data_IF_815335755859
#
_entry.id   IF_815335755859
#
_cell.length_a   1.000
_cell.length_b   1.000
_cell.length_c   1.000
_cell.angle_alpha   90.00
_cell.angle_beta   90.00
_cell.angle_gamma   90.00
#
_symmetry.space_group_name_H-M   'P 1'
#
loop_
_entity.id
_entity.type
_entity.pdbx_description
1 polymer ?
#
# COMPACT_ATOMS: atom_id res chain seq x y z
N UNK A 1 2.06 42.09 30.89
CA UNK A 1 1.17 42.37 32.58
C UNK A 1 1.28 40.65 33.37
N UNK A 2 1.87 40.98 34.68
CA UNK A 2 2.05 39.95 35.47
C UNK A 2 0.45 39.87 35.87
N UNK A 3 -0.02 38.93 35.82
CA UNK A 3 -1.86 37.95 36.25
C UNK A 3 -1.59 36.96 36.93
N UNK A 4 -3.20 36.67 37.89
CA UNK A 4 -3.34 35.61 38.51
C UNK A 4 -3.33 34.52 37.52
N UNK A 5 -2.87 32.99 38.06
CA UNK A 5 -2.83 32.01 37.12
C UNK A 5 -4.68 31.83 36.77
N UNK A 6 -5.25 32.35 37.69
CA UNK A 6 -6.93 31.80 38.00
C UNK A 6 -7.28 32.73 36.46
N UNK A 7 -6.85 34.24 36.40
CA UNK A 7 -7.17 34.94 35.35
C UNK A 7 -6.75 34.49 33.51
N UNK A 8 -5.44 33.93 33.96
CA UNK A 8 -4.72 33.39 32.80
C UNK A 8 -5.82 31.86 32.12
N UNK A 9 -6.10 31.76 33.70
CA UNK A 9 -7.00 30.15 33.00
C UNK A 9 -8.12 30.64 31.84
N UNK A 10 -8.38 31.54 32.68
CA UNK A 10 -10.00 32.40 32.03
C UNK A 10 -9.09 32.79 30.51
N UNK A 11 -8.33 33.69 30.27
CA UNK A 11 -8.00 34.08 28.96
C UNK A 11 -8.43 33.02 28.12
N UNK A 12 -7.65 31.69 28.19
CA UNK A 12 -7.48 30.53 27.69
C UNK A 12 -8.52 29.66 27.61
N UNK A 13 -9.46 30.25 28.06
CA UNK A 13 -10.63 28.72 28.30
C UNK A 13 -10.32 27.44 29.19
N UNK A 14 -9.49 27.52 29.71
CA UNK A 14 -8.95 26.42 30.77
C UNK A 14 -9.29 26.21 32.17
N UNK A 15 -9.61 25.46 33.01
CA UNK A 15 -9.36 25.43 34.67
C UNK A 15 -7.90 25.85 34.99
N UNK A 16 -8.79 26.31 36.17
CA UNK A 16 -7.29 26.69 36.80
C UNK A 16 -6.77 26.04 37.56
N UNK A 17 -6.81 24.01 37.77
CA UNK A 17 -5.85 22.89 38.14
C UNK A 17 -5.18 22.76 37.14
N UNK A 18 -5.47 22.78 35.57
CA UNK A 18 -4.36 22.41 34.93
C UNK A 18 -3.27 23.83 34.70
N UNK A 19 -4.07 25.26 34.50
CA UNK A 19 -3.08 26.26 34.72
C UNK A 19 -2.15 25.90 35.70
N UNK A 20 -2.96 25.87 37.34
CA UNK A 20 -1.48 25.40 38.17
C UNK A 20 -0.08 24.70 37.89
N UNK A 21 -0.83 23.26 37.46
CA UNK A 21 0.04 22.20 37.08
C UNK A 21 1.03 22.48 35.93
N UNK A 22 0.69 23.23 35.29
CA UNK A 22 1.66 23.64 34.14
C UNK A 22 2.88 24.99 34.70
N UNK A 23 2.31 25.77 35.56
CA UNK A 23 2.79 26.68 36.15
C UNK A 23 4.24 25.41 37.41
N UNK A 24 3.40 25.10 37.81
CA UNK A 24 4.67 24.11 38.92
C UNK A 24 5.56 22.88 38.18
N UNK A 25 5.25 22.49 36.60
CA UNK A 25 6.13 21.84 35.96
C UNK A 25 6.50 22.35 35.02
N UNK A 26 6.96 23.99 35.07
CA UNK A 26 7.63 24.64 34.32
C UNK A 26 7.23 24.83 33.06
N UNK A 27 6.49 24.31 32.76
CA UNK A 27 5.61 24.65 31.25
C UNK A 27 5.03 25.83 30.78
N UNK A 28 5.09 27.07 31.63
CA UNK A 28 4.60 28.38 31.37
C UNK A 28 5.81 29.17 31.57
N UNK A 29 6.57 29.70 31.00
CA UNK A 29 7.96 30.25 30.66
C UNK A 29 7.95 31.54 32.08
N UNK A 30 6.83 32.52 31.94
CA UNK A 30 6.98 33.11 32.81
C UNK A 30 6.19 33.32 34.35
N UNK A 31 6.01 32.25 33.99
CA UNK A 31 4.97 31.24 35.72
C UNK A 31 6.50 31.57 36.78
N UNK A 32 6.11 32.76 37.50
CA UNK A 32 6.56 33.00 38.79
C UNK A 32 5.79 32.95 39.94
N UNK A 33 6.25 32.50 41.48
CA UNK A 33 5.68 32.50 42.50
C UNK A 33 5.99 34.01 43.37
N UNK A 34 5.07 34.69 43.73
CA UNK A 34 4.98 35.81 44.24
C UNK A 34 4.54 35.74 45.70
N UNK A 35 5.15 35.39 46.99
CA UNK A 35 4.65 35.06 48.23
C UNK A 35 4.24 33.40 47.78
N UNK A 36 2.74 33.80 48.12
CA UNK A 36 1.49 32.52 48.53
C UNK A 36 1.08 32.27 47.12
N UNK A 37 1.63 33.10 46.09
CA UNK A 37 0.49 33.18 44.97
C UNK A 37 1.40 32.79 43.61
N UNK A 38 1.09 31.96 42.86
CA UNK A 38 1.75 31.92 41.18
C UNK A 38 0.94 33.25 40.31
N UNK A 39 1.76 33.88 39.80
CA UNK A 39 1.41 34.99 38.49
C UNK A 39 2.74 34.49 37.28
N UNK A 40 1.69 34.89 36.07
CA UNK A 40 2.05 34.52 35.07
C UNK A 40 2.17 35.84 33.91
N UNK A 41 2.97 35.91 33.21
CA UNK A 41 2.57 36.84 32.31
C UNK A 41 1.22 37.12 31.48
N UNK A 42 0.58 38.20 30.95
CA UNK A 42 -0.46 37.90 30.36
C UNK A 42 -0.45 37.31 28.72
N UNK A 43 0.43 37.86 28.34
CA UNK A 43 0.83 37.54 27.04
C UNK A 43 1.91 35.71 26.63
N UNK A 44 2.19 35.35 27.82
CA UNK A 44 2.23 33.63 28.05
C UNK A 44 1.58 33.44 26.88
N UNK A 45 2.34 32.61 25.64
CA UNK A 45 1.40 31.70 24.96
C UNK A 45 0.93 30.22 25.97
N UNK A 46 -0.05 30.04 25.52
CA UNK A 46 -0.47 29.35 26.51
C UNK A 46 0.36 27.39 25.37
N UNK A 47 1.12 26.94 26.35
CA UNK A 47 1.75 25.80 25.60
C UNK A 47 0.79 24.36 25.54
N UNK A 48 0.47 24.93 24.00
CA UNK A 48 -0.10 23.68 23.21
C UNK A 48 1.03 23.13 23.56
N UNK A 49 0.34 21.28 23.84
CA UNK A 49 1.39 20.36 23.91
C UNK A 49 1.49 19.59 22.17
N UNK A 50 2.61 20.46 21.31
CA UNK A 50 2.82 19.87 20.58
C UNK A 50 2.76 18.59 20.66
N UNK A 51 1.81 18.17 19.40
CA UNK A 51 1.40 16.45 19.60
C UNK A 51 2.79 15.76 19.33
N UNK A 52 3.66 15.42 19.99
CA UNK A 52 4.76 14.60 19.34
C UNK A 52 4.20 13.92 18.31
N UNK A 53 4.83 14.21 17.11
CA UNK A 53 4.40 13.71 16.08
C UNK A 53 4.51 12.27 16.27
N UNK A 54 3.35 11.09 16.09
CA UNK A 54 3.17 9.86 16.35
C UNK A 54 4.09 9.25 15.16
N UNK A 55 4.82 8.85 16.40
CA UNK A 55 6.35 7.85 15.88
C UNK A 55 5.58 6.82 14.19
N UNK A 56 6.43 7.15 13.21
CA UNK A 56 5.85 6.63 12.09
C UNK A 56 5.85 5.22 11.89
N UNK A 57 4.77 4.19 11.67
CA UNK A 57 5.11 3.16 12.00
C UNK A 57 5.52 2.87 10.29
N UNK A 58 6.94 1.69 10.97
CA UNK A 58 7.59 1.11 10.03
C UNK A 58 7.48 -0.01 8.95
N UNK A 59 7.73 0.12 7.98
CA UNK A 59 7.13 -0.82 7.15
C UNK A 59 8.72 -1.31 6.17
N UNK A 60 8.60 -3.16 6.21
CA UNK A 60 9.65 -3.95 5.13
C UNK A 60 8.50 -4.18 3.72
N UNK A 61 9.15 -3.96 3.02
CA UNK A 61 8.74 -4.45 1.23
C UNK A 61 9.42 -5.51 0.64
N UNK A 62 8.62 -6.81 0.53
CA UNK A 62 9.41 -7.74 -0.09
C UNK A 62 8.62 -7.76 -1.40
N UNK A 63 9.16 -8.38 -2.50
CA UNK A 63 8.68 -8.29 -3.84
C UNK A 63 7.42 -6.65 -4.27
N UNK A 64 8.64 -5.76 -3.95
CA UNK A 64 7.79 -3.93 -4.03
C UNK A 64 7.04 -4.10 -5.65
N UNK A 65 7.76 -5.07 -6.48
CA UNK A 65 7.26 -4.51 -8.09
C UNK A 65 7.89 -2.76 -8.12
N UNK A 66 6.48 -2.09 -8.48
CA UNK A 66 6.82 -0.76 -9.26
C UNK A 66 6.18 0.18 -7.70
N UNK A 67 5.58 -0.58 -6.85
CA UNK A 67 5.75 -0.11 -5.65
C UNK A 67 3.92 0.30 -5.39
N UNK A 68 2.84 -0.21 -5.90
CA UNK A 68 1.63 -0.35 -6.02
C UNK A 68 0.88 -0.41 -4.70
N UNK A 69 1.10 -1.15 -3.60
CA UNK A 69 1.21 -1.86 -2.64
C UNK A 69 1.54 -0.87 -1.57
N UNK A 70 2.73 -0.76 -1.54
CA UNK A 70 3.48 0.48 -0.96
C UNK A 70 3.39 1.53 -0.72
N UNK A 71 2.48 2.36 -1.70
CA UNK A 71 2.07 3.64 -2.77
C UNK A 71 0.78 4.07 -2.24
N UNK A 72 -0.12 2.60 -1.33
CA UNK A 72 -1.07 1.94 -0.35
C UNK A 72 -1.42 2.09 0.63
N UNK A 73 -0.16 1.89 1.14
CA UNK A 73 0.13 1.96 2.49
C UNK A 73 0.70 3.24 3.15
N UNK A 74 1.63 3.80 2.44
CA UNK A 74 1.84 5.13 2.35
C UNK A 74 0.71 6.24 2.32
N UNK A 75 -0.28 6.01 1.60
CA UNK A 75 -1.40 7.46 1.41
C UNK A 75 -0.49 8.19 1.09
N UNK A 76 -1.49 9.42 0.92
CA UNK A 76 -1.07 11.12 0.85
C UNK A 76 -1.44 11.05 -0.55
N UNK A 77 -2.10 10.37 -1.56
CA UNK A 77 -2.44 10.41 -3.06
C UNK A 77 -4.09 11.04 -3.38
N UNK A 78 -4.28 11.66 -4.08
CA UNK A 78 -5.34 11.64 -4.47
C UNK A 78 -5.52 10.69 -6.69
N UNK A 79 -6.92 9.94 -6.07
CA UNK A 79 -7.43 9.19 -7.38
C UNK A 79 -8.63 9.69 -7.84
N UNK A 80 -8.98 10.16 -9.30
CA UNK A 80 -10.22 10.42 -9.38
C UNK A 80 -11.13 11.08 -8.48
N UNK A 81 -10.68 12.20 -7.95
CA UNK A 81 -11.00 13.37 -7.14
C UNK A 81 -11.15 13.30 -5.97
N UNK A 82 -11.13 12.09 -5.39
CA UNK A 82 -11.17 11.66 -4.16
C UNK A 82 -9.48 11.73 -3.27
N UNK A 83 -9.69 12.11 -2.20
CA UNK A 83 -8.02 12.24 -1.80
C UNK A 83 -8.36 10.60 -0.49
N UNK A 84 -7.03 10.12 -0.80
CA UNK A 84 -6.82 8.75 0.21
C UNK A 84 -5.72 9.94 1.08
N UNK A 85 -5.80 10.24 2.20
CA UNK A 85 -4.90 10.01 3.58
C UNK A 85 -3.48 9.97 4.02
N UNK A 86 -2.74 10.43 3.93
CA UNK A 86 -1.39 9.61 4.71
C UNK A 86 -2.03 8.36 5.94
N UNK A 87 -1.63 7.14 5.53
CA UNK A 87 -2.01 6.44 6.92
C UNK A 87 -1.29 6.78 8.36
N UNK A 88 0.04 6.92 7.76
CA UNK A 88 1.13 7.05 9.24
C UNK A 88 2.20 5.66 8.74
N UNK A 89 2.06 5.12 7.80
CA UNK A 89 3.07 3.92 7.23
C UNK A 89 4.37 4.71 6.82
N UNK A 90 5.41 3.76 7.04
CA UNK A 90 6.71 4.62 6.35
C UNK A 90 7.46 3.37 6.00
N UNK A 91 7.37 3.08 4.66
CA UNK A 91 8.26 1.68 3.79
C UNK A 91 9.81 2.45 4.56
N UNK A 92 10.77 1.48 5.06
CA UNK A 92 11.82 1.83 5.42
C UNK A 92 12.90 0.94 4.58
N UNK A 93 12.55 -0.24 3.92
CA UNK A 93 13.12 -1.17 3.25
C UNK A 93 12.44 -1.66 2.39
N UNK A 94 12.99 -1.95 1.31
CA UNK A 94 11.71 -2.52 -0.38
C UNK A 94 13.32 -3.09 -0.93
N UNK A 95 12.27 -4.84 -1.54
CA UNK A 95 13.48 -5.28 -2.36
C UNK A 95 12.58 -5.69 -3.86
N UNK A 96 13.51 -6.13 -5.00
CA UNK A 96 12.55 -6.18 -5.96
C UNK A 96 14.19 -6.44 -6.77
N UNK A 97 13.84 -7.77 -7.71
CA UNK A 97 14.65 -8.25 -8.61
C UNK A 97 15.23 -7.33 -10.12
N UNK A 98 13.50 -6.50 -10.61
CA UNK A 98 13.23 -6.13 -11.85
C UNK A 98 13.83 -4.32 -11.80
N UNK A 99 14.96 -4.54 -12.51
CA UNK A 99 15.43 -2.82 -12.37
C UNK A 99 14.45 -2.11 -13.43
N UNK A 100 13.78 -2.64 -14.02
CA UNK A 100 12.67 -1.58 -14.56
C UNK A 100 11.64 -0.87 -13.17
N UNK A 101 11.62 -2.15 -12.80
CA UNK A 101 10.34 -1.49 -11.75
C UNK A 101 11.26 -0.69 -10.51
N UNK A 102 12.52 -0.80 -9.97
CA UNK A 102 13.20 -0.45 -9.21
C UNK A 102 13.21 0.78 -9.88
N UNK A 103 13.80 1.51 -10.59
CA UNK A 103 13.79 2.63 -11.45
C UNK A 103 12.39 3.36 -11.12
N UNK A 104 11.13 2.59 -11.39
CA UNK A 104 9.96 3.90 -11.05
C UNK A 104 9.44 3.33 -9.38
N UNK A 105 10.11 2.69 -9.12
CA UNK A 105 10.05 2.53 -7.62
C UNK A 105 10.51 4.23 -7.15
N UNK A 106 11.61 4.15 -7.61
CA UNK A 106 12.57 5.42 -7.10
C UNK A 106 12.23 6.70 -7.46
N UNK A 107 11.41 6.93 -8.54
CA UNK A 107 11.45 7.70 -9.35
C UNK A 107 9.73 7.95 -8.08
N UNK A 108 9.12 7.55 -7.72
CA UNK A 108 8.09 7.78 -7.18
C UNK A 108 8.12 7.49 -5.35
N UNK A 109 9.00 6.96 -4.52
CA UNK A 109 8.92 5.96 -3.68
C UNK A 109 9.91 6.67 -2.92
N UNK A 110 10.84 6.55 -3.07
CA UNK A 110 12.00 7.06 -2.35
C UNK A 110 13.66 5.82 -3.16
N UNK A 111 14.64 5.65 -2.61
CA UNK A 111 15.43 5.02 -2.93
C UNK A 111 16.26 4.17 -1.69
N UNK A 112 15.20 3.61 -0.76
CA UNK A 112 15.20 2.36 -0.15
C UNK A 112 14.72 1.07 -0.59
N UNK A 113 14.58 1.08 -1.82
CA UNK A 113 14.79 -0.24 -2.93
C UNK A 113 15.81 -0.87 -2.85
N UNK A 114 16.19 -2.03 -2.85
CA UNK A 114 17.11 -2.86 -2.89
C UNK A 114 16.84 -3.41 -4.37
N UNK A 115 17.62 -3.28 -5.61
CA UNK A 115 17.56 -4.14 -6.75
C UNK A 115 18.97 -5.29 -6.13
N UNK A 116 17.60 -6.60 -6.49
CA UNK A 116 18.57 -8.12 -6.67
C UNK A 116 17.57 -8.99 -6.02
N UNK A 117 17.90 -10.12 -6.19
CA UNK A 117 17.46 -11.45 -5.91
C UNK A 117 16.84 -11.56 -4.26
N UNK A 118 15.95 -11.88 -3.52
CA UNK A 118 15.49 -11.66 -2.12
C UNK A 118 16.32 -12.83 -1.30
N UNK A 119 16.98 -14.29 -2.21
CA UNK A 119 17.56 -14.98 -1.71
C UNK A 119 19.32 -14.60 -1.15
N UNK A 120 19.55 -13.23 -1.58
CA UNK A 120 20.82 -12.64 -1.30
C UNK A 120 20.54 -11.60 -0.09
N UNK A 121 19.24 -11.00 -0.54
CA UNK A 121 19.04 -9.83 0.43
C UNK A 121 18.40 -10.16 1.54
N UNK A 122 17.79 -11.33 1.62
CA UNK A 122 16.71 -11.44 3.25
C UNK A 122 17.94 -11.62 4.42
N UNK A 123 19.17 -11.68 4.67
CA UNK A 123 20.02 -11.06 5.53
C UNK A 123 20.35 -9.56 5.72
N UNK A 124 20.00 -8.75 4.77
CA UNK A 124 20.49 -7.48 4.86
C UNK A 124 19.02 -6.46 5.26
N UNK A 125 17.90 -7.42 5.91
CA UNK A 125 16.53 -6.99 6.42
C UNK A 125 16.95 -6.13 7.38
N UNK A 126 16.17 -4.89 7.82
CA UNK A 126 16.53 -4.65 8.69
C UNK A 126 15.73 -4.60 10.48
N UNK A 127 16.70 -5.29 11.06
CA UNK A 127 16.07 -6.08 12.55
C UNK A 127 14.97 -5.58 13.40
N UNK A 128 14.36 -4.28 12.64
CA UNK A 128 13.24 -4.09 13.25
C UNK A 128 12.01 -3.78 12.31
N UNK A 129 10.53 -3.66 12.22
CA UNK A 129 9.72 -3.38 11.68
C UNK A 129 7.93 -3.80 12.21
N UNK A 130 7.66 -2.76 12.04
CA UNK A 130 5.73 -2.78 12.85
C UNK A 130 5.77 -3.61 11.62
N UNK A 131 5.61 -3.73 10.34
CA UNK A 131 4.87 -4.84 9.51
C UNK A 131 5.64 -4.90 8.29
N UNK A 132 5.67 -6.30 8.06
CA UNK A 132 6.20 -7.01 7.08
C UNK A 132 4.86 -7.00 5.37
N UNK A 133 5.08 -6.34 4.11
CA UNK A 133 4.49 -6.44 3.14
C UNK A 133 5.23 -7.54 2.35
N UNK A 134 4.20 -8.00 1.11
CA UNK A 134 4.62 -8.55 0.19
C UNK A 134 3.98 -9.17 -0.57
N UNK A 135 3.84 -9.35 -1.79
CA UNK A 135 3.33 -9.70 -3.22
C UNK A 135 4.25 -11.11 -3.75
N UNK A 136 3.96 -12.37 -3.18
CA UNK A 136 5.06 -13.38 -3.93
C UNK A 136 4.25 -13.25 -5.03
N UNK A 137 5.13 -14.33 -6.00
CA UNK A 137 4.42 -14.55 -7.71
C UNK A 137 3.78 -15.90 -7.51
N UNK A 138 2.80 -16.12 -7.93
CA UNK A 138 1.88 -17.32 -8.37
C UNK A 138 2.27 -18.82 -8.93
N UNK A 139 3.65 -18.36 -9.87
CA UNK A 139 4.30 -19.45 -10.53
C UNK A 139 5.13 -20.22 -9.49
N UNK A 140 5.21 -20.16 -9.03
CA UNK A 140 5.78 -21.04 -7.77
C UNK A 140 4.97 -21.84 -7.12
N UNK A 141 3.69 -21.94 -7.54
CA UNK A 141 2.66 -22.83 -6.16
C UNK A 141 2.61 -24.24 -6.87
N UNK A 142 2.59 -24.29 -8.39
CA UNK A 142 2.81 -25.20 -9.31
C UNK A 142 3.81 -26.38 -9.07
N UNK A 143 2.70 -27.48 -7.83
CA UNK A 143 3.26 -28.59 -7.08
C UNK A 143 4.34 -29.58 -8.31
N UNK A 144 3.82 -29.16 -9.63
CA UNK A 144 4.41 -29.55 -10.31
C UNK A 144 6.33 -29.47 -10.94
N UNK A 145 6.47 -28.87 -10.52
CA UNK A 145 8.09 -28.58 -10.53
C UNK A 145 8.33 -29.47 -9.28
N UNK A 146 9.61 -30.72 -10.18
CA UNK A 146 10.24 -31.65 -9.56
C UNK A 146 10.52 -31.05 -7.95
N UNK A 147 9.85 -32.15 -6.84
CA UNK A 147 10.70 -32.09 -6.20
C UNK A 147 11.91 -32.30 -5.38
N UNK A 148 12.68 -31.28 -6.01
CA UNK A 148 14.16 -31.24 -5.74
C UNK A 148 13.99 -31.08 -4.14
N UNK A 149 14.68 -32.02 -3.25
CA UNK A 149 14.74 -31.51 -1.82
C UNK A 149 15.43 -30.34 -1.25
N UNK A 150 15.29 -29.98 -0.16
CA UNK A 150 15.70 -28.69 0.50
C UNK A 150 16.76 -27.96 0.25
N UNK A 151 17.87 -28.83 -1.04
CA UNK A 151 18.74 -28.12 -1.14
C UNK A 151 18.32 -27.70 -3.09
N UNK A 152 17.25 -27.73 -3.64
CA UNK A 152 16.98 -26.94 -4.97
C UNK A 152 16.81 -26.03 -4.97
N UNK A 153 17.41 -25.42 -6.09
CA UNK A 153 17.54 -23.90 -6.85
C UNK A 153 16.26 -23.22 -6.90
N UNK A 154 15.30 -23.36 -6.17
CA UNK A 154 13.75 -22.47 -5.86
C UNK A 154 12.79 -22.95 -4.91
N UNK A 155 13.32 -22.44 -3.54
CA UNK A 155 12.23 -22.21 -2.50
C UNK A 155 10.59 -21.51 -2.94
N UNK A 156 10.43 -22.16 -2.94
CA UNK A 156 8.83 -20.98 -3.35
C UNK A 156 8.93 -19.71 -2.50
N UNK A 157 8.84 -18.71 -3.43
CA UNK A 157 9.09 -17.18 -3.05
C UNK A 157 8.50 -16.65 -1.56
N UNK A 158 6.97 -17.46 -1.71
CA UNK A 158 6.65 -16.99 -0.25
C UNK A 158 7.34 -17.53 1.08
N UNK A 159 8.02 -18.14 1.01
CA UNK A 159 8.92 -19.07 2.04
C UNK A 159 9.94 -17.94 2.46
N UNK A 160 10.34 -16.72 2.16
CA UNK A 160 10.81 -15.49 2.43
C UNK A 160 9.97 -14.64 3.08
N UNK A 161 9.07 -14.72 3.27
CA UNK A 161 7.94 -13.46 3.91
C UNK A 161 8.52 -14.56 4.91
N UNK A 162 7.68 -15.97 4.90
CA UNK A 162 8.14 -16.78 6.31
C UNK A 162 9.42 -16.15 7.00
N UNK A 163 10.66 -16.60 5.99
CA UNK A 163 11.53 -16.23 7.04
C UNK A 163 11.72 -15.02 7.83
N UNK A 164 11.28 -13.51 7.00
CA UNK A 164 11.90 -12.16 7.08
C UNK A 164 10.84 -12.17 8.18
N UNK A 165 9.59 -13.08 8.74
CA UNK A 165 8.43 -12.52 9.74
C UNK A 165 9.39 -13.42 10.97
N UNK A 166 10.25 -14.47 10.72
CA UNK A 166 10.87 -15.15 11.43
C UNK A 166 11.89 -14.22 12.19
N UNK A 167 12.09 -13.50 11.40
CA UNK A 167 13.90 -12.51 11.81
C UNK A 167 13.37 -11.53 12.36
N UNK A 168 12.52 -10.86 11.82
CA UNK A 168 11.40 -9.38 12.17
C UNK A 168 10.96 -9.44 13.58
N UNK A 169 10.28 -10.26 13.79
CA UNK A 169 9.19 -10.54 14.50
C UNK A 169 7.92 -9.47 14.28
N UNK A 170 7.48 -8.75 13.13
CA UNK A 170 6.93 -7.64 13.00
C UNK A 170 5.13 -7.69 13.57
N UNK A 171 4.97 -6.59 14.14
CA UNK A 171 3.25 -6.83 14.79
C UNK A 171 2.12 -7.15 13.93
N UNK A 172 2.32 -7.33 12.34
CA UNK A 172 1.51 -7.74 11.41
C UNK A 172 2.55 -8.00 9.95
N UNK A 173 2.16 -8.93 9.48
CA UNK A 173 2.53 -9.01 8.13
C UNK A 173 1.46 -9.28 7.25
N UNK A 174 1.52 -8.94 5.77
CA UNK A 174 0.46 -8.92 5.05
C UNK A 174 1.11 -9.28 3.67
N UNK A 175 0.68 -10.69 3.50
CA UNK A 175 1.16 -10.90 2.26
C UNK A 175 0.14 -11.41 1.25
N UNK A 176 0.30 -10.68 -0.37
CA UNK A 176 -0.65 -11.13 -1.56
C UNK A 176 -0.26 -12.04 -2.34
N UNK A 177 -1.69 -12.60 -2.90
CA UNK A 177 -1.72 -12.96 -4.31
C UNK A 177 -2.48 -12.92 -5.14
N UNK A 178 -2.97 -13.72 -6.14
CA UNK A 178 -3.88 -13.87 -6.79
C UNK A 178 -5.28 -14.50 -6.33
N UNK A 179 -6.25 -14.36 -7.08
CA UNK A 179 -7.35 -15.05 -6.41
C UNK A 179 -7.35 -16.48 -6.55
N UNK A 180 -6.34 -17.13 -7.48
CA UNK A 180 -6.13 -18.18 -8.08
C UNK A 180 -5.66 -19.37 -7.47
N UNK A 181 -5.04 -18.68 -6.35
CA UNK A 181 -4.50 -19.32 -4.85
C UNK A 181 -5.43 -20.10 -4.34
N UNK A 182 -6.99 -19.75 -4.28
CA UNK A 182 -8.06 -20.10 -3.52
C UNK A 182 -8.94 -21.12 -4.80
N UNK A 183 -8.26 -21.43 -5.74
CA UNK A 183 -9.17 -22.43 -6.91
C UNK A 183 -8.76 -23.95 -6.78
N UNK A 184 -9.79 -24.59 -5.99
CA UNK A 184 -9.67 -26.62 -5.87
C UNK A 184 -8.15 -27.20 -6.33
N UNK A 185 -7.71 -26.42 -7.52
CA UNK A 185 -6.36 -27.20 -8.31
C UNK A 185 -5.01 -26.58 -7.60
N UNK A 186 -4.93 -25.58 -6.83
CA UNK A 186 -4.21 -24.90 -6.27
C UNK A 186 -4.43 -25.58 -4.08
N UNK A 187 -5.22 -25.82 -4.06
CA UNK A 187 -5.62 -26.39 -2.82
C UNK A 187 -4.38 -26.97 -1.37
N UNK A 188 -3.85 -27.20 -1.97
CA UNK A 188 -2.33 -28.19 -1.48
C UNK A 188 -1.40 -27.40 -1.70
N UNK A 189 -1.45 -26.46 -2.09
CA UNK A 189 -0.18 -25.14 -2.14
C UNK A 189 -1.02 -24.05 -1.08
N UNK A 190 -2.16 -24.14 -1.25
CA UNK A 190 -2.60 -22.72 -0.12
C UNK A 190 -2.77 -23.87 1.14
N UNK A 191 -3.06 -25.01 1.46
CA UNK A 191 -2.68 -25.05 2.94
C UNK A 191 -1.47 -24.97 3.17
N UNK A 192 -0.67 -25.83 2.51
CA UNK A 192 1.26 -25.32 3.09
C UNK A 192 1.51 -24.51 3.16
N UNK A 193 1.02 -23.15 2.53
CA UNK A 193 1.26 -21.59 2.75
C UNK A 193 0.26 -21.16 4.05
N UNK A 194 -0.58 -21.53 4.25
CA UNK A 194 -1.59 -21.25 5.94
C UNK A 194 -0.71 -21.95 6.47
N UNK A 195 -0.32 -23.46 6.73
CA UNK A 195 0.60 -24.14 7.68
C UNK A 195 1.63 -23.49 7.79
N UNK A 196 2.47 -22.91 7.23
CA UNK A 196 3.58 -22.77 7.36
C UNK A 196 3.14 -21.11 7.89
N UNK A 197 2.26 -19.74 7.52
CA UNK A 197 2.59 -18.88 8.08
C UNK A 197 1.64 -19.02 9.89
N UNK A 198 0.88 -20.05 9.54
CA UNK A 198 0.03 -20.35 10.69
C UNK A 198 1.10 -21.11 12.41
N UNK A 199 2.69 -21.42 11.38
CA UNK A 199 3.19 -21.92 12.24
C UNK A 199 4.48 -20.58 12.93
N UNK A 200 4.05 -19.62 12.43
CA UNK A 200 4.82 -18.26 12.97
C UNK A 200 4.21 -18.20 14.35
N UNK A 201 3.29 -18.80 15.23
CA UNK A 201 2.41 -18.32 16.25
C UNK A 201 1.51 -16.82 15.98
N UNK A 202 0.63 -16.12 14.86
CA UNK A 202 0.65 -15.32 14.88
C UNK A 202 -1.23 -15.86 14.22
N UNK A 203 -1.97 -14.79 14.74
CA UNK A 203 -3.26 -14.71 14.18
C UNK A 203 -3.28 -14.47 12.91
N UNK A 204 -3.81 -16.08 11.77
CA UNK A 204 -3.61 -15.84 10.53
C UNK A 204 -5.07 -15.47 10.07
N UNK A 205 -5.42 -14.68 9.06
CA UNK A 205 -6.65 -14.35 8.28
C UNK A 205 -6.22 -14.31 7.05
N UNK A 206 -7.03 -15.02 6.01
CA UNK A 206 -7.25 -14.97 4.60
C UNK A 206 -8.87 -14.75 3.95
N UNK A 207 -8.28 -13.40 3.37
CA UNK A 207 -9.51 -13.26 2.74
C UNK A 207 -9.12 -12.91 1.03
N UNK A 208 -10.52 -12.89 0.44
CA UNK A 208 -10.34 -12.46 -1.05
C UNK A 208 -10.80 -11.13 -1.47
N UNK A 209 -10.50 -10.27 -1.95
CA UNK A 209 -11.11 -9.28 -2.55
C UNK A 209 -11.32 -9.14 -3.71
N UNK A 210 -12.26 -8.13 -4.28
CA UNK A 210 -12.62 -7.58 -5.62
C UNK A 210 -12.44 -6.37 -5.45
N UNK A 211 -11.30 -6.02 -6.38
CA UNK A 211 -10.48 -4.30 -6.18
C UNK A 211 -12.06 -3.48 -6.83
N UNK A 212 -12.62 -3.93 -7.61
CA UNK A 212 -14.27 -3.07 -7.78
C UNK A 212 -15.01 -2.19 -6.64
N UNK A 213 -14.86 -3.40 -5.88
CA UNK A 213 -15.69 -3.10 -4.16
C UNK A 213 -15.04 -2.19 -3.64
N UNK A 214 -14.26 -1.37 -3.45
CA UNK A 214 -13.21 -0.95 -3.54
C UNK A 214 -12.63 0.49 -3.73
N UNK A 215 -13.31 0.60 -4.87
CA UNK A 215 -13.41 2.04 -5.82
C UNK A 215 -12.24 2.15 -6.63
N UNK A 216 -11.49 0.93 -7.26
CA UNK A 216 -10.55 0.43 -8.70
C UNK A 216 -11.32 0.17 -9.61
N UNK A 217 -11.24 0.74 -10.79
CA UNK A 217 -12.26 1.15 -11.65
C UNK A 217 -12.05 -0.31 -12.77
N UNK A 218 -11.53 -1.59 -11.92
CA UNK A 218 -10.91 -3.07 -12.61
C UNK A 218 -11.76 -4.30 -11.58
N UNK A 219 -11.86 -5.41 -12.44
CA UNK A 219 -12.46 -6.32 -12.10
C UNK A 219 -11.10 -7.17 -11.61
N UNK A 220 -10.83 -7.10 -10.69
CA UNK A 220 -9.51 -7.60 -10.32
C UNK A 220 -9.31 -8.69 -8.92
N UNK A 221 -9.20 -9.42 -8.91
CA UNK A 221 -9.56 -10.81 -7.72
C UNK A 221 -7.99 -10.28 -6.96
N UNK A 222 -7.79 -10.38 -5.30
CA UNK A 222 -6.67 -10.62 -4.68
C UNK A 222 -6.76 -10.84 -3.11
N UNK A 223 -6.14 -12.14 -3.25
CA UNK A 223 -6.53 -12.82 -1.99
C UNK A 223 -5.12 -12.14 -0.91
N UNK A 224 -5.47 -11.68 0.38
CA UNK A 224 -4.69 -10.83 1.53
C UNK A 224 -4.37 -12.37 2.54
N UNK A 225 -3.06 -12.49 2.81
CA UNK A 225 -2.82 -13.20 4.04
C UNK A 225 -2.48 -12.59 5.24
N UNK A 226 -3.17 -12.27 6.26
CA UNK A 226 -2.63 -11.35 7.36
C UNK A 226 -2.49 -11.66 8.51
N UNK A 227 -1.12 -11.80 8.93
CA UNK A 227 -1.24 -12.09 10.38
C UNK A 227 -0.61 -11.24 11.50
N UNK A 228 -1.28 -11.31 12.37
CA UNK A 228 -1.23 -10.26 13.54
C UNK A 228 -0.90 -10.85 15.03
N UNK A 229 0.24 -10.21 15.85
CA UNK A 229 0.94 -11.02 16.89
C UNK A 229 -0.55 -11.11 17.63
N UNK A 230 -0.91 -13.07 18.41
CA UNK A 230 -1.36 -13.10 19.26
C UNK A 230 -2.13 -11.83 20.44
N UNK A 231 -1.24 -10.95 20.95
CA UNK A 231 -1.17 -9.73 21.51
C UNK A 231 -2.37 -8.79 21.31
N UNK A 232 -2.24 -8.64 19.80
CA UNK A 232 -2.98 -7.48 19.08
C UNK A 232 -4.32 -7.69 18.41
N UNK A 233 -5.25 -7.07 18.35
CA UNK A 233 -6.66 -7.35 18.33
C UNK A 233 -7.00 -7.96 16.38
N UNK A 234 -7.87 -8.89 16.37
CA UNK A 234 -7.55 -9.37 15.10
C UNK A 234 -7.87 -8.93 13.91
N UNK A 235 -7.58 -9.08 12.93
CA UNK A 235 -7.43 -8.08 11.53
C UNK A 235 -8.96 -7.90 11.46
N UNK A 236 -9.52 -6.98 10.96
CA UNK A 236 -10.65 -6.68 10.78
C UNK A 236 -11.30 -5.79 8.99
N UNK A 237 -11.31 -6.96 7.81
CA UNK A 237 -11.33 -6.58 6.62
C UNK A 237 -11.70 -5.02 6.51
N UNK A 238 -11.47 -4.09 5.58
CA UNK A 238 -12.09 -3.00 5.53
C UNK A 238 -12.97 -3.36 4.34
N UNK A 239 -14.37 -2.31 4.77
CA UNK A 239 -15.47 -2.33 4.49
C UNK A 239 -15.53 -1.71 3.15
N UNK A 240 -16.15 -2.43 1.89
CA UNK A 240 -16.45 -2.16 0.94
C UNK A 240 -17.42 -1.35 0.61
N UNK A 241 -16.62 -0.43 -0.57
CA UNK A 241 -17.51 1.48 -0.28
C UNK A 241 -17.79 1.54 -1.96
N UNK A 242 -17.92 0.67 -2.73
CA UNK A 242 -18.39 0.63 -3.92
C UNK A 242 -19.21 -0.53 -4.60
N UNK A 243 -19.30 -1.43 -3.87
CA UNK A 243 -19.63 -2.59 -4.36
C UNK A 243 -21.08 -2.46 -4.87
N UNK A 244 -21.91 -1.31 -4.48
CA UNK A 244 -23.32 -1.35 -5.25
C UNK A 244 -23.13 -0.47 -6.15
N UNK A 245 -22.38 0.36 -6.53
CA UNK A 245 -22.21 1.12 -7.46
C UNK A 245 -20.34 1.19 -8.03
N UNK A 246 -19.90 0.47 -8.47
CA UNK A 246 -18.42 0.43 -9.17
C UNK A 246 -17.98 1.78 -9.93
N UNK A 247 -16.65 1.91 -9.94
CA UNK A 247 -15.96 2.61 -10.59
C UNK A 247 -15.95 2.20 -11.97
N UNK A 248 -16.32 3.06 -13.46
CA UNK A 248 -16.67 2.23 -14.42
C UNK A 248 -15.29 2.94 -15.10
N UNK A 249 -14.89 2.32 -16.36
CA UNK A 249 -13.74 2.47 -17.23
C UNK A 249 -13.57 4.26 -17.60
N UNK A 250 -15.33 4.48 -18.18
CA UNK A 250 -15.63 5.86 -18.31
C UNK A 250 -15.35 6.50 -17.43
N UNK A 251 -15.43 6.71 -16.35
CA UNK A 251 -14.97 7.49 -15.17
C UNK A 251 -13.82 7.74 -15.05
N UNK A 252 -13.37 6.46 -15.07
CA UNK A 252 -11.84 6.53 -15.06
C UNK A 252 -10.54 7.31 -16.20
N UNK A 253 -10.91 7.08 -17.40
CA UNK A 253 -10.41 7.65 -18.51
C UNK A 253 -10.73 8.06 -19.41
N UNK A 254 -12.05 8.98 -19.58
CA UNK A 254 -12.71 10.02 -20.40
C UNK A 254 -12.21 11.02 -20.61
N UNK A 255 -11.22 11.74 -19.72
CA UNK A 255 -10.70 12.88 -20.03
C UNK A 255 -9.79 13.00 -20.47
N UNK A 256 -9.00 11.54 -20.56
CA UNK A 256 -7.67 11.14 -21.67
C UNK A 256 -7.83 10.79 -23.40
N UNK A 257 -9.47 10.98 -23.50
CA UNK A 257 -9.88 10.67 -25.09
C UNK A 257 -8.88 11.57 -26.22
N UNK A 258 -9.12 12.74 -25.79
CA UNK A 258 -8.23 13.86 -26.31
C UNK A 258 -6.97 14.11 -26.27
N UNK A 259 -6.67 13.19 -25.55
CA UNK A 259 -5.29 13.54 -24.90
C UNK A 259 -4.12 13.33 -26.36
N UNK A 260 -3.28 13.32 -26.83
CA UNK A 260 -1.91 13.42 -27.31
C UNK A 260 -1.17 12.60 -26.62
N UNK A 261 -0.61 11.61 -27.72
CA UNK A 261 0.67 10.87 -26.67
C UNK A 261 1.97 12.09 -25.82
N UNK A 262 1.89 11.49 -24.41
CA UNK A 262 3.12 12.23 -23.82
C UNK A 262 3.54 11.52 -23.07
N UNK A 263 5.33 10.59 -23.06
CA UNK A 263 5.91 9.98 -22.48
C UNK A 263 5.89 10.89 -21.08
N UNK A 264 6.22 11.85 -21.27
CA UNK A 264 6.27 12.43 -19.59
C UNK A 264 5.14 12.23 -18.68
N UNK A 265 3.94 12.00 -19.11
CA UNK A 265 2.31 11.59 -18.22
C UNK A 265 2.36 10.04 -18.61
N UNK A 266 3.44 9.31 -19.04
CA UNK A 266 2.61 8.15 -19.33
C UNK A 266 1.71 7.71 -20.58
N UNK A 267 1.18 8.60 -20.82
CA UNK A 267 0.24 8.62 -21.88
C UNK A 267 0.47 8.05 -23.36
N UNK A 268 1.19 6.95 -23.60
CA UNK A 268 1.43 6.47 -24.66
C UNK A 268 0.92 4.98 -25.11
N UNK A 269 0.88 3.93 -25.56
CA UNK A 269 0.19 2.89 -26.44
C UNK A 269 0.46 2.22 -27.62
N UNK A 270 0.57 1.10 -27.53
CA UNK A 270 0.70 0.23 -28.17
C UNK A 270 0.05 0.60 -29.88
N UNK A 271 1.05 0.57 -30.86
CA UNK A 271 0.48 0.52 -32.28
C UNK A 271 0.51 -0.83 -32.74
N UNK A 272 0.36 -2.29 -32.32
CA UNK A 272 0.49 -3.24 -32.09
C UNK A 272 -1.24 -3.69 -32.73
N UNK A 273 -1.56 -4.30 -34.06
CA UNK A 273 -2.63 -4.48 -34.39
C UNK A 273 -3.33 -5.35 -33.88
N UNK A 274 -4.30 -5.25 -34.07
CA UNK A 274 -5.51 -6.66 -34.20
C UNK A 274 -4.59 -8.04 -34.39
N UNK A 275 -4.61 -8.87 -33.34
CA UNK A 275 -4.11 -10.22 -33.51
C UNK A 275 -5.01 -11.18 -33.64
N UNK A 276 -5.49 -11.95 -34.26
CA UNK A 276 -6.98 -13.03 -34.15
C UNK A 276 -6.70 -13.74 -32.70
N UNK A 277 -5.72 -13.88 -32.44
CA UNK A 277 -5.52 -15.29 -31.17
C UNK A 277 -5.77 -14.64 -29.48
N UNK A 278 -5.27 -13.82 -29.69
CA UNK A 278 -5.19 -12.88 -27.97
C UNK A 278 -5.36 -11.56 -27.90
N UNK A 279 -5.93 -10.99 -26.93
CA UNK A 279 -5.95 -9.12 -26.36
C UNK A 279 -6.83 -8.42 -26.97
N UNK A 280 -7.97 -9.01 -27.48
CA UNK A 280 -8.63 -8.42 -28.76
C UNK A 280 -9.84 -7.62 -27.95
N UNK A 281 -9.57 -7.77 -26.80
CA UNK A 281 -10.81 -6.99 -25.82
C UNK A 281 -11.26 -5.83 -25.83
N UNK A 282 -11.99 -5.34 -26.28
CA UNK A 282 -12.47 -3.78 -26.11
C UNK A 282 -12.99 -3.61 -25.11
N UNK A 283 -12.79 -2.78 -24.05
CA UNK A 283 -13.24 -2.24 -22.80
C UNK A 283 -14.73 -1.59 -22.81
N UNK A 284 -15.60 -2.31 -22.15
CA UNK A 284 -17.21 -1.18 -21.96
C UNK A 284 -16.99 -0.15 -21.14
N UNK A 285 -17.53 0.84 -21.42
CA UNK A 285 -17.38 2.35 -20.96
C UNK A 285 -18.01 2.36 -19.61
N UNK A 286 -19.33 1.51 -19.38
CA UNK A 286 -20.26 1.82 -18.29
C UNK A 286 -20.07 0.31 -17.07
N UNK A 287 -19.19 -0.46 -17.24
CA UNK A 287 -18.49 -0.86 -16.09
C UNK A 287 -16.79 -0.86 -15.60
N UNK A 288 -16.40 -1.65 -14.61
CA UNK A 288 -15.06 -1.82 -14.26
C UNK A 288 -14.45 -2.46 -15.28
N UNK A 289 -13.11 -2.37 -15.54
CA UNK A 289 -12.08 -3.11 -17.31
C UNK A 289 -12.19 -4.37 -16.45
N UNK A 290 -11.64 -4.85 -17.28
CA UNK A 290 -11.14 -6.68 -17.40
C UNK A 290 -9.90 -6.22 -16.44
N UNK A 291 -9.02 -7.42 -15.52
CA UNK A 291 -7.84 -7.72 -15.49
C UNK A 291 -6.69 -7.24 -16.33
N UNK A 292 -5.84 -5.72 -16.09
CA UNK A 292 -4.96 -5.64 -16.66
C UNK A 292 -3.98 -6.78 -16.51
N UNK A 293 -3.43 -7.59 -17.49
CA UNK A 293 -1.86 -9.01 -16.48
C UNK A 293 -0.33 -8.60 -17.10
N UNK A 294 0.05 -8.65 -16.76
CA UNK A 294 1.65 -8.56 -16.63
C UNK A 294 2.43 -9.33 -18.20
N UNK A 295 1.54 -9.75 -18.58
CA UNK A 295 2.11 -10.79 -20.23
C UNK A 295 2.02 -9.60 -21.07
N UNK A 296 2.97 -9.43 -21.81
CA UNK A 296 3.41 -8.83 -22.78
C UNK A 296 3.03 -8.78 -24.33
N UNK A 297 2.10 -9.97 -24.50
CA UNK A 297 1.79 -10.42 -25.89
C UNK A 297 0.62 -10.46 -26.13
N UNK A 298 0.18 -9.33 -26.89
CA UNK A 298 -1.50 -8.62 -27.27
C UNK A 298 -2.39 -8.03 -26.04
N UNK A 299 -1.84 -8.67 -24.59
CA UNK A 299 -3.06 -8.49 -23.76
C UNK A 299 -3.04 -6.91 -23.37
N UNK A 300 -2.60 -5.81 -23.97
CA UNK A 300 -3.54 -4.65 -23.88
C UNK A 300 -4.94 -4.52 -24.42
N UNK A 301 -5.72 -4.19 -23.56
CA UNK A 301 -7.39 -4.19 -24.12
C UNK A 301 -7.11 -2.99 -25.29
N UNK A 302 -8.34 -2.81 -25.95
CA UNK A 302 -8.47 -1.91 -27.22
C UNK A 302 -9.66 -0.61 -25.90
N UNK A 303 -9.50 0.27 -26.02
CA UNK A 303 -10.50 1.43 -25.49
C UNK A 303 -11.47 1.17 -26.17
N UNK A 304 -12.53 1.26 -25.15
CA UNK A 304 -14.36 1.54 -24.94
C UNK A 304 -14.36 2.21 -26.68
N UNK A 305 -14.13 3.14 -26.96
CA UNK A 305 -14.40 4.01 -27.81
C UNK A 305 -13.51 4.55 -29.22
N UNK A 306 -12.43 4.47 -28.70
CA UNK A 306 -11.09 5.44 -29.69
C UNK A 306 -10.77 3.63 -30.41
N UNK A 307 -10.77 3.50 -31.52
CA UNK A 307 -9.64 2.37 -32.34
C UNK A 307 -8.08 2.56 -32.39
N UNK A 308 -7.46 2.35 -31.30
CA UNK A 308 -6.59 2.25 -30.79
C UNK A 308 -6.56 1.38 -28.86
N UNK A 309 -5.24 0.91 -28.69
CA UNK A 309 -5.35 -0.52 -27.43
C UNK A 309 -4.65 1.42 -26.61
N UNK A 310 -5.46 0.88 -25.10
CA UNK A 310 -5.35 1.86 -23.52
C UNK A 310 -4.09 2.24 -23.66
N UNK A 311 -4.26 3.49 -23.40
CA UNK A 311 -2.38 4.18 -23.05
C UNK A 311 -1.88 3.52 -21.48
N UNK A 312 -0.55 3.36 -21.44
CA UNK A 312 0.03 3.28 -20.07
C UNK A 312 -0.75 4.11 -18.81
N UNK A 313 -1.06 5.38 -19.21
CA UNK A 313 -1.74 6.31 -18.28
C UNK A 313 -2.55 5.55 -18.08
N UNK A 314 -3.93 5.36 -19.14
CA UNK A 314 -5.47 4.55 -19.10
C UNK A 314 -5.36 3.65 -18.34
N UNK A 315 -4.39 2.61 -18.10
CA UNK A 315 -4.21 0.79 -17.73
C UNK A 315 -3.59 1.69 -16.00
N UNK A 316 -3.13 2.28 -16.11
CA UNK A 316 -2.26 3.19 -14.90
C UNK A 316 -4.02 3.06 -13.60
N UNK A 317 -4.55 4.27 -14.37
CA UNK A 317 -5.71 4.30 -13.69
C UNK A 317 -6.65 3.54 -13.67
N UNK A 318 -6.84 2.82 -14.64
CA UNK A 318 -7.30 1.42 -14.51
C UNK A 318 -7.24 0.36 -13.01
N UNK A 319 -5.95 0.73 -12.87
CA UNK A 319 -5.39 -0.12 -11.99
C UNK A 319 -5.28 0.86 -10.40
N UNK A 320 -5.71 2.04 -10.43
CA UNK A 320 -5.76 2.74 -9.27
C UNK A 320 -4.77 3.40 -8.79
N UNK A 321 -3.73 3.90 -10.16
CA UNK A 321 -2.58 4.92 -9.92
C UNK A 321 -2.58 5.97 -9.75
N UNK A 322 -2.54 6.97 -9.04
CA UNK A 322 -2.76 8.58 -9.14
C UNK A 322 -1.58 8.99 -10.03
N UNK A 323 -2.45 9.78 -10.64
CA UNK A 323 -1.40 10.31 -12.24
C UNK A 323 -0.30 11.35 -12.00
N UNK A 324 -0.05 11.51 -10.71
CA UNK A 324 1.53 11.88 -9.90
C UNK A 324 2.25 10.60 -9.74
N UNK A 325 1.87 9.69 -10.29
CA UNK A 325 2.70 8.29 -9.83
C UNK A 325 3.44 8.35 -11.73
N UNK A 326 4.60 8.32 -11.89
CA UNK A 326 5.38 8.43 -13.15
C UNK A 326 5.88 7.20 -13.24
N UNK A 327 5.70 6.05 -14.88
CA UNK A 327 6.81 5.05 -15.03
C UNK A 327 7.59 5.71 -15.97
N UNK A 328 8.89 6.30 -15.80
CA UNK A 328 10.14 6.22 -16.38
C UNK A 328 10.24 5.02 -17.87
N UNK A 329 9.93 3.95 -17.62
CA UNK A 329 10.22 3.00 -18.34
C UNK A 329 9.69 3.00 -19.78
N UNK A 330 10.04 1.89 -20.46
CA UNK A 330 9.82 1.64 -22.17
C UNK A 330 8.21 1.14 -21.55
N UNK A 331 7.70 0.88 -23.03
CA UNK A 331 5.85 0.32 -22.88
C UNK A 331 5.36 -1.09 -22.31
N UNK A 332 6.83 -1.78 -22.68
CA UNK A 332 6.51 -3.21 -21.95
C UNK A 332 6.92 -3.36 -20.99
N UNK A 333 7.77 -2.49 -20.44
CA UNK A 333 7.82 -2.49 -18.74
C UNK A 333 7.12 -2.35 -17.79
N UNK A 334 6.47 -0.88 -18.29
CA UNK A 334 5.59 -0.12 -17.54
C UNK A 334 3.97 -0.94 -17.31
N UNK A 335 3.95 -1.50 -18.60
CA UNK A 335 3.00 -2.71 -18.69
C UNK A 335 2.97 -4.02 -17.94
N UNK A 336 4.24 -4.60 -17.39
CA UNK A 336 4.56 -5.34 -16.35
C UNK A 336 4.44 -4.93 -15.45
N UNK A 337 4.59 -3.64 -15.07
CA UNK A 337 4.55 -3.25 -14.13
C UNK A 337 3.31 -2.71 -13.19
N UNK A 338 2.55 -2.58 -13.83
CA UNK A 338 1.25 -2.22 -13.87
C UNK A 338 0.31 -3.18 -13.91
N UNK A 339 0.68 -4.07 -14.26
CA UNK A 339 -0.54 -6.07 -14.51
C UNK A 339 0.14 -6.56 -13.23
N UNK A 340 1.10 -6.72 -12.57
CA UNK A 340 1.80 -7.43 -11.41
C UNK A 340 1.52 -6.41 -9.98
N UNK A 341 0.93 -5.21 -10.11
CA UNK A 341 0.82 -4.15 -9.17
C UNK A 341 -0.17 -4.83 -8.42
N UNK A 342 0.05 -4.54 -6.70
CA UNK A 342 -1.73 -4.04 -6.53
C UNK A 342 -1.84 -3.00 -6.22
N UNK A 343 -3.16 -2.84 -7.13
CA UNK A 343 -3.94 -1.42 -6.62
C UNK A 343 -3.80 -0.68 -5.71
N UNK A 344 -3.01 0.20 -5.74
CA UNK A 344 -2.72 2.13 -4.40
C UNK A 344 -4.21 1.83 -3.74
N UNK A 345 -5.36 2.12 -4.22
CA UNK A 345 -6.29 2.26 -3.74
C UNK A 345 -6.97 1.15 -3.14
N UNK A 346 -6.69 -0.33 -3.15
CA UNK A 346 -6.86 -0.82 -2.65
C UNK A 346 -6.22 -1.61 -1.65
N UNK A 347 -4.67 -1.43 -1.57
CA UNK A 347 -3.96 -1.34 -0.47
C UNK A 347 -3.97 -0.23 0.61
N UNK A 348 -3.95 0.92 0.43
CA UNK A 348 -4.67 1.95 1.10
C UNK A 348 -5.74 1.40 2.23
N UNK A 349 -6.89 0.33 1.38
CA UNK A 349 -7.81 0.07 2.43
C UNK A 349 -7.30 -0.66 3.17
N UNK A 350 -6.20 -1.73 3.08
CA UNK A 350 -5.52 -2.99 3.83
C UNK A 350 -4.71 -2.06 4.92
N UNK A 351 -4.22 -1.48 4.06
CA UNK A 351 -2.92 -0.54 5.19
C UNK A 351 -3.73 0.13 6.31
N UNK A 352 -5.30 0.93 6.24
CA UNK A 352 -5.81 0.91 6.98
C UNK A 352 -6.86 0.45 8.46
N UNK A 353 -6.96 -0.88 7.50
CA UNK A 353 -7.14 -2.12 8.64
C UNK A 353 -5.86 -2.64 9.60
N UNK A 354 -5.00 -2.76 8.62
CA UNK A 354 -3.98 -2.96 9.65
C UNK A 354 -3.21 -1.87 10.59
N UNK A 355 -3.42 -0.44 10.10
CA UNK A 355 -3.48 0.58 11.19
C UNK A 355 -3.89 0.47 12.58
N UNK A 356 -5.71 -0.33 12.17
CA UNK A 356 -6.68 -0.07 12.97
C UNK A 356 -5.96 -1.48 13.94
N UNK A 357 -5.47 -2.37 13.59
CA UNK A 357 -4.93 -3.59 14.75
C UNK A 357 -3.74 -2.99 15.16
N UNK A 358 -2.78 -1.99 14.92
CA UNK A 358 -1.79 -1.72 15.74
C UNK A 358 -2.06 -0.42 16.58
N UNK A 359 -3.17 0.30 16.14
CA UNK A 359 -3.30 1.19 17.33
C UNK A 359 -4.73 0.78 18.28
N UNK A 360 -4.93 0.23 18.12
CA UNK A 360 -5.92 -0.65 18.85
C UNK A 360 -7.55 0.15 18.77
#
# INVERSE_FOLDING_TARGET
MLISLSEYAKLHNKDSATIRRLAEYGNLMTAQKIGRNWVVDSEEVYPVKKRQAAKAMTVISLFSGCGGMDRGFIGGFKFLGKEYPKTGFKIIWANEISSAACKTYRKNLGDHIIEGDISEQINNLPEYADVIIGGFPCQDISINGKMLGIHGKRSSLYTYIVEAVKKVHPKVFVAENVGGLLLKKNSESYKKIMEDFGSLGYNVDCQLYHAEDYGVPQTRERVFIVGTQKELPVFIPPEMTTHESPVTVKTAIKDLEDRLEDKAFSHIWSKANVSGEQGNRRMVADRPGYTIRAECHGNIQFHYSLPRRISMREAARIQSFPDEFVFPCGLRDTERQIGNAVPPVLGWYVANSVKNVIQG
#
